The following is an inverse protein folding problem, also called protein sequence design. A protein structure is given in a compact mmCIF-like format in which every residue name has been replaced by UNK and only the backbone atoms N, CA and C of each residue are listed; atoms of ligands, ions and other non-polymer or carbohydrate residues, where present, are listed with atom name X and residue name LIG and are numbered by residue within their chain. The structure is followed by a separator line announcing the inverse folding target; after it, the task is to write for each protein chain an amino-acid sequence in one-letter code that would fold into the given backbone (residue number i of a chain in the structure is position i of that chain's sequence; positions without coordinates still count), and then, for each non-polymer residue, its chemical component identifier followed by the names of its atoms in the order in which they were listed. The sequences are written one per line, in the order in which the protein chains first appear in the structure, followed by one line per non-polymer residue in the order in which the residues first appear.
data_IF_876238500751
#
_entry.id   IF_876238500751
#
_cell.length_a   1.000
_cell.length_b   1.000
_cell.length_c   1.000
_cell.angle_alpha   90.00
_cell.angle_beta   90.00
_cell.angle_gamma   90.00
#
_symmetry.space_group_name_H-M   'P 1'
#
loop_
_entity.id
_entity.type
_entity.pdbx_description
1 polymer ?
#
# COMPACT_ATOMS: atom_id res chain seq x y z
N UNK A 1 6.94 22.47 12.06
CA UNK A 1 6.24 21.70 12.64
C UNK A 1 5.03 21.75 11.47
N UNK A 2 4.95 20.98 10.25
CA UNK A 2 3.80 20.28 9.47
C UNK A 2 2.68 20.27 10.08
N UNK A 3 1.44 21.11 10.26
CA UNK A 3 0.16 20.91 10.96
C UNK A 3 -0.42 20.78 9.44
N UNK A 4 -1.02 19.26 8.78
CA UNK A 4 -1.73 18.98 7.66
C UNK A 4 -3.20 19.74 7.98
N UNK A 5 -3.73 20.61 6.85
CA UNK A 5 -5.03 21.35 7.21
C UNK A 5 -5.67 20.99 6.09
N UNK A 6 -7.04 19.86 6.22
CA UNK A 6 -7.64 19.25 5.36
C UNK A 6 -8.71 20.68 5.04
N UNK A 7 -8.59 21.05 3.78
CA UNK A 7 -9.54 21.93 3.38
C UNK A 7 -10.05 22.11 2.03
N UNK A 8 -11.72 21.59 1.77
CA UNK A 8 -11.77 21.07 0.71
C UNK A 8 -13.37 20.70 1.08
N UNK A 9 -14.64 20.70 0.07
CA UNK A 9 -15.76 19.68 0.25
C UNK A 9 -15.18 18.41 -0.22
N UNK A 10 -15.32 17.07 0.19
CA UNK A 10 -14.68 15.80 0.04
C UNK A 10 -13.33 15.42 0.08
N UNK A 11 -12.31 15.86 0.89
CA UNK A 11 -11.16 15.96 1.26
C UNK A 11 -11.53 14.30 2.20
N UNK A 12 -12.28 14.88 3.42
CA UNK A 12 -12.29 14.03 3.99
C UNK A 12 -12.96 12.75 3.70
N UNK A 13 -13.46 12.28 2.84
CA UNK A 13 -14.01 11.14 2.36
C UNK A 13 -13.07 10.55 1.94
N UNK A 14 -11.96 11.16 0.59
CA UNK A 14 -11.03 10.64 -0.06
C UNK A 14 -9.74 10.38 1.69
N UNK A 15 -9.67 10.99 2.15
CA UNK A 15 -9.07 10.65 3.75
C UNK A 15 -9.41 9.73 4.28
N UNK A 16 -10.43 9.06 4.15
CA UNK A 16 -10.80 7.79 5.03
C UNK A 16 -10.85 6.46 3.82
N UNK A 17 -11.40 7.07 2.62
CA UNK A 17 -10.81 6.49 1.33
C UNK A 17 -9.63 5.30 1.24
N UNK A 18 -8.26 6.52 1.81
CA UNK A 18 -7.19 6.44 1.74
C UNK A 18 -6.84 5.54 2.93
N UNK A 19 -7.11 5.99 4.08
CA UNK A 19 -7.39 5.23 5.65
C UNK A 19 -7.49 3.35 5.25
N UNK A 20 -8.44 3.83 4.51
CA UNK A 20 -9.19 2.29 4.55
C UNK A 20 -8.62 1.47 3.72
N UNK A 21 -7.77 2.01 2.28
CA UNK A 21 -7.50 1.38 1.53
C UNK A 21 -5.24 0.59 1.82
N UNK A 22 -5.01 1.54 3.12
CA UNK A 22 -4.04 1.45 3.80
C UNK A 22 -3.81 0.08 4.91
N UNK A 23 -5.31 0.61 5.49
CA UNK A 23 -5.37 -0.58 6.86
C UNK A 23 -6.63 -1.87 6.38
N UNK A 24 -5.82 -2.38 5.84
CA UNK A 24 -6.51 -3.45 5.63
C UNK A 24 -7.08 -4.75 6.46
N UNK A 25 -8.03 -4.81 7.14
CA UNK A 25 -8.73 -5.45 8.14
C UNK A 25 -8.26 -6.75 7.96
N UNK A 26 -8.35 -7.71 6.87
CA UNK A 26 -8.19 -9.08 6.58
C UNK A 26 -6.43 -9.23 7.08
N UNK A 27 -5.66 -8.43 6.87
CA UNK A 27 -3.85 -8.31 7.03
C UNK A 27 -4.11 -8.62 9.27
N UNK A 28 -4.79 -7.89 9.41
CA UNK A 28 -4.93 -7.70 10.91
C UNK A 28 -5.01 -9.18 11.82
N UNK A 29 -6.24 -10.26 10.75
CA UNK A 29 -5.94 -11.24 10.98
C UNK A 29 -4.94 -12.15 11.07
N UNK A 30 -4.97 -12.40 9.36
CA UNK A 30 -3.98 -13.16 8.91
C UNK A 30 -2.55 -12.76 9.70
N UNK A 31 -1.83 -11.59 10.54
CA UNK A 31 -0.78 -11.48 11.00
C UNK A 31 -0.84 -11.77 12.54
N UNK A 32 -2.15 -12.02 12.96
CA UNK A 32 -2.40 -12.49 14.38
C UNK A 32 -2.08 -14.10 13.91
N UNK A 33 -2.61 -14.95 13.53
CA UNK A 33 -2.81 -16.43 13.25
C UNK A 33 -1.49 -16.79 12.51
N UNK A 34 -0.96 -15.98 12.17
CA UNK A 34 1.03 -16.43 11.13
C UNK A 34 2.01 -15.85 12.94
N UNK A 35 1.41 -15.12 13.90
CA UNK A 35 2.17 -15.36 14.85
C UNK A 35 2.05 -16.47 15.75
N UNK A 36 0.89 -16.92 16.04
CA UNK A 36 0.61 -18.45 16.42
C UNK A 36 0.70 -19.50 15.85
N UNK A 37 1.17 -19.56 14.59
CA UNK A 37 1.88 -20.71 14.15
C UNK A 37 3.48 -20.90 14.18
N UNK A 38 4.09 -19.69 14.49
CA UNK A 38 5.27 -19.92 14.79
C UNK A 38 5.56 -20.63 16.25
N UNK A 39 6.53 -21.87 15.25
CA UNK A 39 6.83 -22.94 16.68
C UNK A 39 7.75 -22.36 17.69
N UNK A 40 7.32 -21.62 18.56
CA UNK A 40 8.31 -21.25 19.95
C UNK A 40 9.04 -22.39 20.57
N UNK A 41 10.20 -22.50 20.48
CA UNK A 41 10.97 -24.09 21.26
C UNK A 41 11.29 -23.43 22.33
N UNK A 42 10.62 -23.51 23.33
CA UNK A 42 10.97 -23.45 24.95
C UNK A 42 9.44 -23.97 25.75
N UNK A 43 9.92 -24.09 27.18
CA UNK A 43 8.14 -24.57 28.02
C UNK A 43 7.81 -23.13 28.16
N UNK A 44 6.48 -23.38 27.86
CA UNK A 44 5.36 -22.23 27.82
C UNK A 44 5.00 -21.63 28.80
N UNK A 45 6.40 -21.08 29.30
CA UNK A 45 5.74 -20.15 30.76
C UNK A 45 7.35 -19.09 30.85
N UNK A 46 8.28 -19.15 29.87
CA UNK A 46 9.43 -18.34 29.73
C UNK A 46 8.47 -16.88 29.25
N UNK A 47 8.78 -15.73 30.52
CA UNK A 47 8.04 -14.78 29.64
C UNK A 47 8.83 -13.29 29.04
N UNK A 48 10.24 -14.22 28.93
CA UNK A 48 11.58 -13.47 28.59
C UNK A 48 11.57 -13.72 27.13
N UNK A 49 11.30 -15.11 26.76
CA UNK A 49 11.40 -15.57 25.71
C UNK A 49 10.14 -15.05 24.82
N UNK A 50 8.88 -14.64 25.18
CA UNK A 50 8.04 -14.36 24.59
C UNK A 50 8.03 -13.13 24.30
N UNK A 51 8.58 -12.28 24.90
CA UNK A 51 8.92 -11.00 24.96
C UNK A 51 9.67 -10.76 23.52
N UNK A 52 11.14 -11.49 23.68
CA UNK A 52 11.59 -11.91 22.41
C UNK A 52 11.08 -12.14 21.13
N UNK A 53 9.96 -12.83 20.79
CA UNK A 53 9.40 -13.00 20.22
C UNK A 53 8.69 -12.10 19.41
N UNK A 54 8.05 -11.18 20.44
CA UNK A 54 7.40 -10.22 19.65
C UNK A 54 8.21 -9.57 19.23
N UNK A 55 9.02 -8.97 20.03
CA UNK A 55 9.73 -7.66 19.45
C UNK A 55 10.19 -7.73 18.05
N UNK A 56 10.83 -9.58 17.71
CA UNK A 56 11.29 -9.64 16.54
C UNK A 56 10.12 -9.34 15.17
N UNK A 57 9.05 -9.98 15.87
CA UNK A 57 7.94 -10.04 15.13
C UNK A 57 7.70 -8.61 14.64
N UNK A 58 7.70 -7.71 15.66
CA UNK A 58 7.38 -5.95 15.15
C UNK A 58 8.14 -5.57 15.02
N UNK A 59 9.60 -5.37 14.57
CA UNK A 59 10.75 -5.42 13.70
C UNK A 59 10.50 -5.34 12.49
N UNK A 60 9.80 -6.87 12.10
CA UNK A 60 9.72 -7.18 11.15
C UNK A 60 8.36 -7.13 10.27
N UNK A 61 7.71 -6.87 10.82
CA UNK A 61 6.01 -6.05 10.24
C UNK A 61 6.75 -4.84 10.14
N UNK A 62 6.98 -3.97 11.20
CA UNK A 62 7.68 -2.89 11.27
C UNK A 62 8.45 -2.02 9.87
N UNK A 63 9.10 -3.17 9.36
CA UNK A 63 10.06 -2.61 8.57
C UNK A 63 9.62 -3.25 7.16
N UNK A 64 8.39 -4.31 6.85
CA UNK A 64 7.56 -4.34 5.54
C UNK A 64 6.65 -3.16 5.43
N UNK A 65 5.95 -2.64 7.02
CA UNK A 65 5.27 -1.82 6.78
C UNK A 65 6.24 0.05 6.19
N UNK A 66 6.90 -0.28 6.50
CA UNK A 66 7.93 1.17 6.09
C UNK A 66 8.14 1.52 4.86
N UNK A 67 8.45 -0.11 4.36
CA UNK A 67 9.06 -0.23 2.84
C UNK A 67 7.74 0.23 1.88
N UNK A 68 6.43 -0.43 2.54
CA UNK A 68 4.94 -0.12 1.81
C UNK A 68 4.69 1.48 2.04
N UNK A 69 4.87 1.89 3.46
CA UNK A 69 4.94 3.68 3.27
C UNK A 69 6.18 4.60 2.13
N UNK A 70 7.20 3.63 2.04
CA UNK A 70 7.88 4.20 1.33
C UNK A 70 7.55 3.95 -0.54
N UNK A 71 7.13 3.20 -0.43
CA UNK A 71 6.29 2.89 -2.05
C UNK A 71 4.98 3.76 -1.65
N UNK A 72 4.14 3.85 -1.18
CA UNK A 72 2.69 5.16 -0.96
C UNK A 72 3.58 6.18 -1.64
N UNK A 73 4.46 6.69 -1.02
CA UNK A 73 5.10 8.13 -0.71
C UNK A 73 5.88 8.13 -2.39
N UNK A 74 6.11 7.79 -2.98
CA UNK A 74 6.93 7.62 -3.91
C UNK A 74 5.82 7.59 -5.01
N UNK A 75 4.50 6.78 -4.86
CA UNK A 75 3.39 7.16 -5.82
C UNK A 75 2.94 8.32 -5.68
N UNK A 76 2.50 8.74 -5.01
CA UNK A 76 2.13 10.09 -4.73
C UNK A 76 2.91 11.12 -4.99
N UNK A 77 4.52 11.00 -4.64
CA UNK A 77 5.77 11.64 -5.10
C UNK A 77 5.27 11.85 -6.96
N UNK A 78 5.59 10.44 -7.62
CA UNK A 78 5.45 10.59 -8.98
C UNK A 78 4.42 11.11 -9.73
N UNK A 79 3.28 11.06 -9.03
CA UNK A 79 1.90 11.52 -9.51
C UNK A 79 1.56 13.04 -9.56
N UNK A 80 2.50 13.54 -8.41
CA UNK A 80 2.34 14.80 -8.31
C UNK A 80 3.00 15.83 -9.27
N UNK A 81 4.41 15.31 -9.09
CA UNK A 81 5.36 15.62 -10.47
C UNK A 81 4.96 14.95 -11.81
N UNK A 82 4.35 14.35 -12.21
CA UNK A 82 3.79 14.37 -13.57
C UNK A 82 2.56 15.17 -13.99
N UNK A 83 1.87 15.05 -12.95
CA UNK A 83 0.40 16.31 -12.96
C UNK A 83 0.93 18.22 -12.65
N UNK A 84 2.18 18.03 -12.43
CA UNK A 84 2.99 19.40 -12.39
C UNK A 84 3.87 19.90 -13.61
N UNK A 85 4.12 18.91 -14.24
CA UNK A 85 5.25 19.20 -15.58
C UNK A 85 4.35 20.06 -16.18
N UNK A 86 5.01 21.67 -16.85
CA UNK A 86 4.65 22.73 -17.31
C UNK A 86 3.73 22.35 -19.22
N UNK A 87 4.46 20.86 -19.63
CA UNK A 87 4.35 20.61 -20.91
C UNK A 87 2.73 19.62 -21.04
N UNK A 88 1.87 20.54 -20.61
CA UNK A 88 0.63 19.42 -20.60
C UNK A 88 -0.82 20.62 -21.18
N UNK A 89 -0.80 19.92 -22.70
CA UNK A 89 -1.87 20.20 -22.85
C UNK A 89 -3.05 20.25 -22.48
N UNK A 90 -3.83 20.83 -23.10
CA UNK A 90 -5.42 21.16 -21.79
C UNK A 90 -6.19 19.47 -22.03
N UNK A 91 -5.64 18.89 -22.95
CA UNK A 91 -6.30 17.42 -22.74
C UNK A 91 -5.89 16.69 -21.54
N UNK A 92 -4.66 17.00 -21.20
CA UNK A 92 -3.92 15.68 -20.61
C UNK A 92 -4.39 17.00 -18.48
N UNK A 93 -4.53 17.82 -18.79
CA UNK A 93 -5.15 18.35 -17.73
C UNK A 93 -6.57 18.34 -17.18
N UNK A 94 -7.51 17.78 -17.50
CA UNK A 94 -8.54 17.02 -16.89
C UNK A 94 -8.28 15.27 -16.68
N UNK A 95 -7.48 14.68 -17.36
CA UNK A 95 -6.98 13.79 -17.16
C UNK A 95 -5.86 13.52 -15.64
N UNK A 96 -6.13 15.04 -14.95
CA UNK A 96 -5.13 14.73 -13.94
C UNK A 96 -6.34 15.40 -12.73
N UNK A 97 -7.52 15.91 -12.41
CA UNK A 97 -8.37 15.81 -12.04
C UNK A 97 -9.31 14.57 -11.85
N UNK A 98 -9.43 13.56 -13.02
CA UNK A 98 -10.06 12.14 -12.45
C UNK A 98 -8.60 11.10 -13.26
N UNK A 99 -7.69 10.63 -11.61
CA UNK A 99 -6.74 9.65 -12.06
C UNK A 99 -7.39 8.41 -11.80
N UNK A 100 -7.50 8.13 -12.92
CA UNK A 100 -8.49 6.48 -13.60
C UNK A 100 -6.96 5.39 -13.72
N UNK A 101 -7.25 4.09 -13.37
CA UNK A 101 -6.54 3.32 -14.12
C UNK A 101 -5.50 3.76 -15.31
N UNK A 102 -6.32 4.26 -16.35
CA UNK A 102 -5.72 4.13 -17.85
C UNK A 102 -5.29 5.75 -17.91
N UNK A 103 -5.85 6.38 -17.44
CA UNK A 103 -4.95 8.27 -17.42
C UNK A 103 -3.79 7.55 -17.03
N UNK A 104 -3.38 7.12 -15.29
CA UNK A 104 -2.00 6.95 -14.63
C UNK A 104 -0.94 5.84 -15.60
N UNK A 105 -1.53 5.04 -16.56
CA UNK A 105 -0.90 4.18 -17.53
C UNK A 105 -0.22 4.87 -18.65
N UNK A 106 -0.93 6.33 -19.18
CA UNK A 106 -0.87 6.88 -20.07
C UNK A 106 0.42 7.98 -19.64
N UNK A 107 0.13 8.66 -18.88
CA UNK A 107 0.74 10.06 -17.52
C UNK A 107 2.33 9.20 -18.02
N UNK A 108 2.22 8.00 -16.81
CA UNK A 108 3.66 7.03 -16.64
C UNK A 108 4.11 7.11 -18.40
N UNK A 109 3.94 6.43 -19.02
CA UNK A 109 4.11 6.54 -20.45
C UNK A 109 4.74 7.52 -20.67
N UNK A 110 4.14 9.06 -20.74
CA UNK A 110 4.96 10.26 -21.47
C UNK A 110 5.83 10.49 -20.62
N UNK A 111 5.92 10.43 -19.25
CA UNK A 111 7.02 10.92 -18.42
C UNK A 111 8.29 9.74 -18.23
N UNK A 112 7.97 8.75 -18.83
CA UNK A 112 8.83 7.58 -18.71
C UNK A 112 9.32 6.59 -19.92
N UNK A 113 8.70 6.74 -20.75
CA UNK A 113 8.67 6.03 -21.83
C UNK A 113 8.00 4.97 -22.14
N UNK A 114 8.00 4.65 -23.26
CA UNK A 114 6.48 3.13 -24.05
C UNK A 114 6.49 1.78 -23.39
N UNK A 115 7.86 1.51 -22.61
CA UNK A 115 8.50 0.39 -21.64
C UNK A 115 7.53 0.39 -20.57
N UNK A 116 7.83 1.25 -19.62
CA UNK A 116 6.75 2.21 -18.49
C UNK A 116 5.05 1.57 -18.29
N UNK A 117 4.66 1.76 -19.29
CA UNK A 117 3.37 1.72 -18.86
C UNK A 117 2.95 -0.38 -18.98
N UNK A 118 4.06 -0.92 -19.86
CA UNK A 118 4.30 -2.27 -19.69
C UNK A 118 4.60 -2.70 -18.46
N UNK A 119 5.47 -2.04 -18.35
CA UNK A 119 6.06 -2.80 -16.63
C UNK A 119 5.18 -2.41 -15.26
N UNK A 120 4.52 -1.36 -15.85
CA UNK A 120 2.95 -1.24 -14.85
C UNK A 120 1.88 -1.99 -14.99
N UNK A 121 1.61 -2.01 -16.31
CA UNK A 121 0.48 -3.57 -16.37
C UNK A 121 0.98 -5.28 -15.54
N UNK A 122 2.24 -4.98 -16.01
CA UNK A 122 2.35 -6.37 -14.85
C UNK A 122 2.37 -6.65 -13.46
N UNK A 123 2.75 -5.14 -12.90
CA UNK A 123 3.26 -4.86 -11.87
C UNK A 123 1.44 -5.37 -11.40
N UNK A 124 0.38 -4.17 -12.09
CA UNK A 124 -0.61 -4.34 -11.85
C UNK A 124 -1.65 -5.61 -11.26
N UNK A 125 -1.45 -6.71 -12.59
CA UNK A 125 -1.44 -8.29 -12.28
C UNK A 125 -1.04 -9.21 -11.21
N UNK A 126 0.52 -8.93 -10.86
CA UNK A 126 1.17 -8.74 -10.23
C UNK A 126 0.60 -8.64 -8.54
N UNK A 127 0.04 -7.75 -8.82
CA UNK A 127 -0.29 -7.15 -7.28
C UNK A 127 -2.24 -8.15 -6.76
N UNK A 128 -2.92 -8.17 -8.08
CA UNK A 128 -3.96 -8.79 -7.56
C UNK A 128 -3.94 -10.48 -7.29
N UNK A 129 -3.29 -10.86 -7.84
CA UNK A 129 -2.31 -12.41 -7.60
C UNK A 129 -2.24 -12.59 -6.14
N UNK A 130 -1.60 -11.69 -6.00
CA UNK A 130 -0.62 -11.94 -4.46
C UNK A 130 -1.95 -11.61 -3.55
N UNK A 131 -2.78 -10.42 -3.83
CA UNK A 131 -3.76 -9.96 -3.25
C UNK A 131 -4.90 -11.38 -3.15
N UNK A 132 -4.81 -12.11 -3.89
CA UNK A 132 -6.29 -13.15 -3.78
C UNK A 132 -5.74 -14.37 -2.60
N UNK A 133 -4.22 -14.20 -3.08
CA UNK A 133 -3.58 -15.76 -2.20
C UNK A 133 -3.68 -15.38 -0.62
N UNK A 134 -3.46 -13.95 -0.33
CA UNK A 134 -3.88 -13.37 1.26
C UNK A 134 -5.08 -13.25 1.96
N UNK A 135 -5.91 -12.90 0.76
CA UNK A 135 -7.51 -13.09 1.05
C UNK A 135 -8.20 -14.76 1.16
N UNK A 136 -7.88 -15.40 0.58
CA UNK A 136 -7.82 -16.63 0.73
C UNK A 136 -7.79 -17.45 2.16
N UNK A 137 -6.09 -17.63 2.72
CA UNK A 137 -5.48 -17.48 3.90
C UNK A 137 -6.32 -16.60 4.84
N UNK A 138 -6.32 -15.43 4.65
CA UNK A 138 -7.36 -14.50 5.74
C UNK A 138 -8.56 -15.12 6.09
N UNK A 139 -9.56 -15.49 4.78
CA UNK A 139 -10.85 -16.02 5.00
C UNK A 139 -10.79 -17.62 6.07
N UNK A 140 -9.63 -18.25 5.91
CA UNK A 140 -9.28 -19.81 6.35
C UNK A 140 -9.75 -19.60 7.45
N UNK A 141 -8.52 -18.45 8.66
CA UNK A 141 -8.28 -18.08 9.73
C UNK A 141 -9.79 -18.16 10.33
N UNK A 142 -10.60 -17.28 9.61
CA UNK A 142 -11.69 -16.71 9.83
C UNK A 142 -13.23 -17.53 9.99
N UNK A 143 -13.66 -18.46 9.23
CA UNK A 143 -14.57 -19.30 9.00
C UNK A 143 -14.10 -20.76 9.74
#
# INVERSE_FOLDING_TARGET
MFVPKLSGNGVVGEAIALLGALIMSHNLFLHSALVLSRKIPGTKRDINIMRDACIYFLIESGFTLFVAFLINVAMIYVTGTACKADDISGENADRCNDITLNSASFLLQNMLGRSSSTIYAIALVASEQSSAITGTYAGQFIM
#
